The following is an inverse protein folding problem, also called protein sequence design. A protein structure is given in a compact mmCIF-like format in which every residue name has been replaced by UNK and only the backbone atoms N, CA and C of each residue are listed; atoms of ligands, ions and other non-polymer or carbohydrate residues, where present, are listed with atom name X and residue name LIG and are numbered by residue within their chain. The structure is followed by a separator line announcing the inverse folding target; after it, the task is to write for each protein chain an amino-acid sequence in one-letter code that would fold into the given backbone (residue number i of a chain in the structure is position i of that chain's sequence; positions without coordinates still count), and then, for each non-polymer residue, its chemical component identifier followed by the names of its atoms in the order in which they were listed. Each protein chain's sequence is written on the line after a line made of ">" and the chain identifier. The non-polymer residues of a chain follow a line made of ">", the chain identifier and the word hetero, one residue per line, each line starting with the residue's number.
data_IF_999422291261
#
_entry.id   IF_999422291261
#
_cell.length_a   1.000
_cell.length_b   1.000
_cell.length_c   1.000
_cell.angle_alpha   90.00
_cell.angle_beta   90.00
_cell.angle_gamma   90.00
#
_symmetry.space_group_name_H-M   'P 1'
#
loop_
_entity.id
_entity.type
_entity.pdbx_description
1 polymer ?
#
# COMPACT_ATOMS: atom_id res chain seq x y z
N UNK A 1 -3.85 -1.91 -17.93
CA UNK A 1 -4.17 -2.48 -16.60
C UNK A 1 -2.90 -3.25 -16.05
N UNK A 2 -2.94 -3.59 -15.10
CA UNK A 2 -1.83 -3.34 -14.38
C UNK A 2 -1.74 -5.17 -13.54
N UNK A 3 -2.81 -5.87 -14.33
CA UNK A 3 -2.80 -7.32 -13.78
C UNK A 3 -1.74 -8.25 -13.88
N UNK A 4 -0.24 -7.67 -14.48
CA UNK A 4 0.67 -8.75 -15.29
C UNK A 4 1.50 -8.53 -13.35
N UNK A 5 1.52 -7.26 -12.59
CA UNK A 5 1.87 -7.02 -11.44
C UNK A 5 0.94 -7.91 -10.20
N UNK A 6 -0.22 -7.51 -10.22
CA UNK A 6 -1.27 -8.59 -9.40
C UNK A 6 -1.42 -9.92 -9.70
N UNK A 7 -1.16 -10.61 -11.12
CA UNK A 7 -0.97 -11.98 -11.11
C UNK A 7 -0.33 -12.52 -12.22
N UNK A 8 0.88 -12.53 -11.79
CA UNK A 8 2.08 -13.21 -12.71
C UNK A 8 2.19 -14.64 -12.97
N UNK A 9 2.21 -15.15 -13.51
CA UNK A 9 2.29 -16.38 -13.68
C UNK A 9 3.92 -17.17 -13.67
N UNK A 10 4.62 -16.18 -13.45
CA UNK A 10 6.53 -15.93 -13.32
C UNK A 10 7.02 -15.02 -12.78
N UNK A 11 7.91 -15.23 -12.27
CA UNK A 11 8.88 -13.99 -11.64
C UNK A 11 10.20 -14.35 -11.71
N UNK A 12 10.73 -13.31 -12.40
CA UNK A 12 12.49 -13.20 -12.16
C UNK A 12 12.51 -12.22 -10.84
N UNK A 13 13.49 -12.74 -9.97
CA UNK A 13 13.79 -12.27 -8.61
C UNK A 13 15.24 -11.77 -8.49
N UNK A 14 15.77 -10.93 -8.96
CA UNK A 14 17.46 -9.93 -9.52
C UNK A 14 18.15 -9.50 -8.67
N UNK A 15 19.33 -10.06 -7.78
CA UNK A 15 19.47 -9.66 -6.96
C UNK A 15 19.35 -10.93 -5.29
N UNK A 16 18.67 -11.83 -6.06
CA UNK A 16 18.41 -13.19 -4.96
C UNK A 16 19.66 -13.51 -4.42
N UNK A 17 19.53 -13.87 -3.17
CA UNK A 17 20.75 -14.51 -2.43
C UNK A 17 20.45 -15.59 -1.30
N UNK A 18 21.46 -15.99 -0.69
CA UNK A 18 21.32 -17.16 0.06
C UNK A 18 21.56 -16.87 1.65
N UNK A 19 21.87 -14.66 2.06
CA UNK A 19 22.48 -14.73 3.01
C UNK A 19 21.69 -13.89 3.98
N UNK A 20 20.68 -14.22 4.65
CA UNK A 20 19.66 -14.36 5.03
C UNK A 20 19.71 -12.61 5.98
N UNK A 21 21.09 -11.85 6.43
CA UNK A 21 20.96 -10.42 6.03
C UNK A 21 20.48 -9.48 5.12
N UNK A 22 20.33 -10.27 3.67
CA UNK A 22 20.18 -9.61 2.55
C UNK A 22 18.54 -9.35 2.03
N UNK A 23 18.20 -8.31 1.82
CA UNK A 23 16.97 -8.03 1.35
C UNK A 23 16.35 -9.49 0.08
N UNK A 24 17.59 -9.54 -0.77
CA UNK A 24 16.98 -10.26 -1.81
C UNK A 24 16.90 -12.10 -1.44
N UNK A 25 17.01 -12.19 -0.13
CA UNK A 25 16.96 -13.83 0.82
C UNK A 25 15.46 -13.68 1.09
N UNK A 26 15.05 -12.56 1.45
CA UNK A 26 13.76 -12.34 2.26
C UNK A 26 13.02 -12.24 0.80
N UNK A 27 13.10 -11.90 0.31
CA UNK A 27 12.13 -11.75 -1.40
C UNK A 27 11.84 -13.06 -1.60
N UNK A 28 12.92 -13.72 -1.55
CA UNK A 28 12.94 -15.08 -2.04
C UNK A 28 11.84 -15.64 -1.11
N UNK A 29 12.10 -15.82 0.09
CA UNK A 29 11.32 -16.22 1.13
C UNK A 29 10.12 -16.00 1.58
N UNK A 30 9.38 -14.57 0.89
CA UNK A 30 8.28 -14.47 1.18
C UNK A 30 7.99 -15.09 0.05
N UNK A 31 8.13 -14.60 -0.60
CA UNK A 31 7.23 -14.98 -2.62
C UNK A 31 6.93 -16.63 -2.50
N UNK A 32 8.16 -17.65 -2.02
CA UNK A 32 7.92 -18.82 -1.91
C UNK A 32 7.18 -19.43 -1.05
N UNK A 33 6.37 -18.22 0.23
CA UNK A 33 5.16 -18.55 0.82
C UNK A 33 3.89 -18.66 0.22
N UNK A 34 3.64 -18.18 -0.61
CA UNK A 34 1.85 -17.89 -0.55
C UNK A 34 2.44 -18.54 -2.88
N UNK A 35 2.80 -17.81 -3.35
CA UNK A 35 3.12 -17.89 -4.50
C UNK A 35 3.18 -19.31 -5.34
N UNK A 36 2.59 -19.49 -6.59
CA UNK A 36 2.02 -20.51 -6.97
C UNK A 36 2.61 -21.02 -8.43
N UNK A 37 3.38 -19.60 -8.83
CA UNK A 37 3.96 -19.63 -10.37
C UNK A 37 5.16 -20.06 -10.18
N UNK A 38 6.11 -19.48 -11.63
CA UNK A 38 7.39 -20.29 -11.43
C UNK A 38 8.44 -18.89 -10.91
N UNK A 39 9.06 -19.55 -9.84
CA UNK A 39 9.99 -18.27 -9.10
C UNK A 39 11.48 -18.61 -10.05
N UNK A 40 11.74 -17.44 -10.70
CA UNK A 40 13.18 -17.18 -11.30
C UNK A 40 14.65 -16.65 -10.66
N UNK A 41 14.88 -16.97 -9.16
CA UNK A 41 16.49 -16.64 -8.72
C UNK A 41 17.54 -15.93 -10.08
N UNK A 42 17.64 -15.30 -9.65
CA UNK A 42 18.47 -14.00 -10.22
C UNK A 42 20.24 -13.90 -9.52
N UNK A 43 21.26 -14.55 -9.66
CA UNK A 43 22.36 -14.18 -9.07
C UNK A 43 23.76 -15.02 -9.66
N UNK A 44 24.65 -13.98 -10.36
CA UNK A 44 26.02 -14.49 -10.68
C UNK A 44 26.56 -15.75 -10.18
N UNK A 45 26.40 -15.45 -8.67
CA UNK A 45 27.47 -16.16 -7.14
C UNK A 45 26.64 -17.52 -7.02
N UNK A 46 25.57 -17.60 -7.40
CA UNK A 46 24.79 -19.05 -6.76
C UNK A 46 24.23 -20.05 -8.06
N UNK A 47 24.33 -21.08 -8.22
CA UNK A 47 23.62 -21.87 -8.95
C UNK A 47 22.22 -22.84 -8.54
N UNK A 48 22.11 -22.57 -7.27
CA UNK A 48 20.67 -23.07 -6.44
C UNK A 48 20.44 -21.76 -5.37
N UNK A 49 19.45 -21.28 -5.12
CA UNK A 49 18.79 -20.75 -3.64
C UNK A 49 17.68 -21.04 -3.18
N UNK A 50 17.64 -22.11 -1.89
CA UNK A 50 16.58 -22.36 -1.39
C UNK A 50 15.72 -23.22 -2.00
N UNK A 51 16.39 -24.44 -2.51
CA UNK A 51 16.26 -25.20 -4.00
C UNK A 51 15.90 -24.76 -4.85
N UNK A 52 16.04 -23.60 -5.21
CA UNK A 52 15.94 -23.43 -6.84
C UNK A 52 16.60 -22.87 -7.73
N UNK A 53 16.59 -23.55 -9.04
CA UNK A 53 18.09 -23.08 -9.92
C UNK A 53 18.03 -21.36 -9.73
N UNK A 54 18.99 -21.51 -9.95
CA UNK A 54 19.67 -19.77 -9.80
C UNK A 54 20.18 -19.43 -11.37
N UNK A 55 19.76 -18.44 -11.63
CA UNK A 55 20.06 -17.77 -13.33
C UNK A 55 21.18 -16.94 -13.05
N UNK A 56 22.29 -16.78 -13.71
CA UNK A 56 23.68 -15.84 -13.85
C UNK A 56 23.03 -14.16 -13.64
N UNK A 57 21.89 -14.33 -15.28
CA UNK A 57 21.38 -13.48 -15.52
C UNK A 57 19.70 -13.49 -16.05
N UNK A 58 19.05 -12.41 -16.38
CA UNK A 58 17.74 -12.48 -17.10
C UNK A 58 17.92 -13.37 -18.58
N UNK A 59 18.85 -12.93 -19.11
CA UNK A 59 18.77 -13.73 -20.43
C UNK A 59 18.57 -15.07 -20.58
N UNK A 60 19.67 -16.01 -19.37
CA UNK A 60 19.67 -17.06 -19.32
C UNK A 60 18.46 -18.36 -18.83
N UNK A 61 17.21 -17.01 -18.18
CA UNK A 61 16.17 -18.09 -17.88
C UNK A 61 15.25 -18.55 -18.93
N UNK A 62 15.05 -19.78 -18.58
CA UNK A 62 14.22 -20.70 -19.59
C UNK A 62 12.58 -19.97 -20.02
N UNK A 63 12.20 -19.26 -21.29
CA UNK A 63 10.95 -18.96 -21.50
C UNK A 63 10.74 -17.71 -21.63
N UNK A 64 9.63 -17.06 -20.82
CA UNK A 64 8.75 -15.79 -21.23
C UNK A 64 8.74 -15.30 -19.57
N UNK A 65 9.22 -14.28 -19.35
CA UNK A 65 8.96 -13.59 -17.55
C UNK A 65 7.91 -13.04 -17.51
N UNK A 66 6.44 -12.87 -16.71
CA UNK A 66 5.59 -11.67 -16.74
C UNK A 66 5.90 -10.77 -15.87
N UNK A 67 6.82 -10.88 -14.58
CA UNK A 67 7.29 -9.71 -13.50
C UNK A 67 8.59 -10.27 -13.36
N UNK A 68 9.25 -9.22 -12.52
CA UNK A 68 10.47 -8.78 -12.46
C UNK A 68 10.75 -8.47 -11.08
N UNK A 69 11.24 -8.57 -10.46
CA UNK A 69 11.40 -7.80 -8.50
C UNK A 69 13.23 -7.54 -8.80
N UNK A 70 13.32 -6.15 -8.83
CA UNK A 70 14.99 -5.50 -9.02
C UNK A 70 15.83 -5.16 -7.64
N UNK A 71 16.26 -5.74 -7.28
CA UNK A 71 17.06 -5.38 -5.60
C UNK A 71 18.62 -5.47 -5.92
N UNK A 72 19.01 -4.98 -6.85
CA UNK A 72 20.48 -4.71 -6.92
C UNK A 72 20.93 -2.86 -7.38
N UNK A 73 22.07 -2.76 -6.97
CA UNK A 73 22.51 -1.27 -7.25
C UNK A 73 22.19 -0.70 -8.48
N UNK A 74 21.35 0.62 -8.14
CA UNK A 74 20.42 1.43 -9.45
C UNK A 74 21.31 1.71 -10.96
N UNK A 75 22.71 1.58 -10.81
CA UNK A 75 23.37 1.49 -11.73
C UNK A 75 23.33 0.49 -12.90
N UNK A 76 22.55 -0.66 -12.58
CA UNK A 76 22.84 -2.05 -13.37
C UNK A 76 20.93 -2.04 -13.45
N UNK A 77 20.14 -0.75 -13.48
CA UNK A 77 19.12 -0.76 -13.77
C UNK A 77 18.27 -0.94 -15.41
N UNK A 78 19.31 -0.16 -15.63
CA UNK A 78 19.25 0.60 -17.47
C UNK A 78 19.50 -0.62 -18.49
N UNK A 79 20.55 -1.36 -17.88
CA UNK A 79 20.88 -2.64 -18.53
C UNK A 79 20.15 -3.78 -18.52
N UNK A 80 19.15 -4.36 -17.16
CA UNK A 80 18.62 -5.48 -16.77
C UNK A 80 16.97 -4.60 -17.54
N UNK A 81 16.78 -4.17 -17.29
CA UNK A 81 15.47 -3.31 -18.52
C UNK A 81 15.78 -3.85 -19.99
N UNK A 82 17.03 -4.06 -19.93
CA UNK A 82 16.69 -4.54 -22.00
C UNK A 82 17.25 -5.42 -21.77
N UNK A 83 17.75 -6.56 -20.27
CA UNK A 83 17.45 -8.00 -20.48
C UNK A 83 15.93 -8.64 -20.22
N UNK A 84 15.40 -8.09 -19.02
CA UNK A 84 13.71 -7.99 -19.29
C UNK A 84 13.19 -7.58 -20.73
N UNK A 85 13.53 -7.16 -21.38
CA UNK A 85 12.49 -6.53 -22.58
C UNK A 85 12.76 -7.82 -23.68
N UNK A 86 14.23 -8.56 -23.68
CA UNK A 86 14.39 -9.77 -24.16
C UNK A 86 13.48 -11.06 -24.40
N UNK A 87 13.03 -11.19 -22.65
CA UNK A 87 12.33 -12.24 -22.08
C UNK A 87 10.76 -11.49 -22.10
N UNK A 88 10.20 -10.74 -22.54
CA UNK A 88 8.53 -10.37 -22.49
C UNK A 88 8.16 -10.10 -21.24
N UNK A 89 9.25 -9.15 -20.48
CA UNK A 89 8.66 -8.45 -19.09
C UNK A 89 8.04 -7.40 -19.52
N UNK A 90 6.82 -7.57 -18.82
CA UNK A 90 5.79 -6.42 -18.60
C UNK A 90 5.96 -5.65 -17.43
N UNK A 91 6.35 -5.69 -16.54
CA UNK A 91 6.58 -5.08 -15.88
C UNK A 91 7.76 -4.98 -14.45
N UNK A 92 8.68 -4.22 -13.80
CA UNK A 92 9.46 -4.70 -12.88
C UNK A 92 9.13 -3.51 -11.97
N UNK A 93 9.44 -4.61 -10.67
CA UNK A 93 9.31 -3.38 -9.15
C UNK A 93 10.65 -3.15 -8.89
N UNK A 94 11.16 -2.09 -8.59
CA UNK A 94 12.11 -1.77 -8.02
C UNK A 94 12.08 -1.46 -7.03
N UNK A 95 12.48 -2.02 -5.63
CA UNK A 95 12.88 -2.10 -4.20
C UNK A 95 14.23 -1.48 -4.08
N UNK A 96 15.17 -0.93 -4.69
CA UNK A 96 16.20 -0.53 -4.18
C UNK A 96 15.84 0.85 -4.38
N UNK A 97 16.87 1.52 -3.71
CA UNK A 97 17.12 3.26 -3.86
C UNK A 97 18.33 3.36 -4.62
N UNK A 98 18.48 4.72 -4.71
CA UNK A 98 20.17 5.49 -5.11
C UNK A 98 19.21 5.83 -6.88
N UNK A 99 18.02 6.83 -6.60
CA UNK A 99 17.67 7.09 -7.85
C UNK A 99 17.40 8.48 -8.08
N UNK A 100 16.17 9.43 -8.40
CA UNK A 100 16.29 10.79 -8.02
C UNK A 100 16.70 11.67 -6.61
N UNK A 101 16.31 10.49 -5.76
CA UNK A 101 16.56 10.99 -4.21
C UNK A 101 18.02 10.67 -3.96
N UNK A 102 19.17 10.30 -4.70
CA UNK A 102 20.72 9.88 -4.57
C UNK A 102 21.15 11.33 -5.64
N UNK A 103 20.67 12.11 -5.70
CA UNK A 103 21.15 13.58 -6.99
C UNK A 103 21.06 13.53 -8.17
N UNK A 104 21.61 13.85 -8.87
CA UNK A 104 22.15 14.33 -10.42
C UNK A 104 22.37 13.08 -11.04
N UNK A 105 23.27 12.04 -10.16
CA UNK A 105 23.53 10.09 -10.91
C UNK A 105 22.23 9.85 -11.32
N UNK A 106 21.87 9.60 -10.24
CA UNK A 106 20.64 8.46 -9.79
C UNK A 106 19.38 8.96 -10.24
N UNK A 107 19.31 10.21 -11.27
CA UNK A 107 18.31 10.89 -11.81
C UNK A 107 18.53 10.60 -13.57
N UNK A 108 20.03 10.80 -13.82
CA UNK A 108 20.32 10.16 -15.12
C UNK A 108 19.92 8.67 -15.30
N UNK A 109 20.38 7.75 -14.56
CA UNK A 109 20.13 6.78 -14.13
C UNK A 109 18.54 6.12 -14.29
N UNK A 110 17.74 6.73 -13.26
CA UNK A 110 16.59 6.88 -13.55
C UNK A 110 15.76 6.99 -14.86
N UNK A 111 15.96 8.05 -15.35
CA UNK A 111 15.91 8.35 -17.08
C UNK A 111 15.73 7.48 -17.99
N UNK A 112 17.26 7.10 -18.08
CA UNK A 112 17.74 6.21 -18.80
C UNK A 112 16.96 4.56 -18.95
N UNK A 113 16.27 4.43 -17.61
CA UNK A 113 15.89 3.51 -17.44
C UNK A 113 14.47 3.12 -17.95
N UNK A 114 13.68 4.42 -17.49
CA UNK A 114 12.26 4.98 -18.11
C UNK A 114 12.66 5.03 -19.60
N UNK A 115 13.70 5.34 -20.34
CA UNK A 115 13.63 5.79 -21.66
C UNK A 115 13.84 4.23 -22.13
N UNK A 116 14.60 3.44 -21.70
CA UNK A 116 14.61 1.58 -22.27
C UNK A 116 12.97 0.76 -22.10
N UNK A 117 12.39 1.43 -20.76
CA UNK A 117 11.08 0.66 -20.20
C UNK A 117 10.08 0.98 -21.43
N UNK A 118 10.08 2.69 -21.63
CA UNK A 118 9.31 2.92 -22.22
C UNK A 118 9.31 2.93 -24.10
N UNK A 119 10.77 2.28 -24.30
CA UNK A 119 10.86 1.82 -26.09
C UNK A 119 10.54 0.26 -25.91
N UNK A 120 10.57 -0.59 -24.40
CA UNK A 120 9.90 -1.70 -24.38
C UNK A 120 9.26 -2.34 -24.08
N UNK A 121 8.20 -0.71 -23.81
CA UNK A 121 6.72 -0.95 -23.45
C UNK A 121 6.22 -1.87 -21.66
N UNK A 122 7.69 -1.43 -21.31
CA UNK A 122 7.76 -2.35 -19.63
C UNK A 122 7.20 -1.08 -18.73
N UNK A 123 6.42 -1.50 -17.38
CA UNK A 123 6.07 -0.52 -16.93
C UNK A 123 6.80 -0.99 -15.72
N UNK A 124 7.42 0.42 -15.33
CA UNK A 124 8.27 0.06 -13.86
C UNK A 124 7.48 0.59 -12.72
N UNK A 125 7.79 0.00 -11.34
CA UNK A 125 6.97 0.26 -10.17
C UNK A 125 7.74 1.02 -9.32
N UNK A 126 7.90 1.85 -8.39
CA UNK A 126 8.68 2.57 -7.38
C UNK A 126 9.60 3.41 -8.37
N UNK A 127 10.83 3.47 -8.12
CA UNK A 127 11.99 2.96 -6.96
C UNK A 127 11.88 3.13 -6.04
N UNK A 128 12.80 2.51 -4.76
CA UNK A 128 13.03 2.49 -3.70
C UNK A 128 11.15 2.62 -3.03
N UNK A 129 10.76 1.33 -2.91
CA UNK A 129 9.93 0.86 -2.40
C UNK A 129 9.96 -0.56 -1.68
N UNK A 130 8.78 -0.34 -1.37
CA UNK A 130 8.93 -1.86 -0.68
C UNK A 130 8.10 -3.27 -1.38
N UNK A 131 7.58 -3.00 -2.18
CA UNK A 131 6.76 -3.90 -3.36
C UNK A 131 5.73 -3.50 -3.39
N UNK A 132 4.92 -4.90 -3.39
CA UNK A 132 3.48 -5.57 -2.88
C UNK A 132 3.25 -6.43 -1.94
N UNK A 133 1.72 -6.91 -1.48
CA UNK A 133 1.46 -7.72 -0.79
C UNK A 133 0.23 -7.61 -1.11
N UNK A 134 -0.56 -9.13 -0.86
CA UNK A 134 -1.46 -9.40 -2.11
C UNK A 134 -2.13 -10.07 -0.81
N UNK A 135 -2.63 -9.84 0.43
CA UNK A 135 -2.75 -10.97 1.77
C UNK A 135 -3.81 -11.83 1.42
N UNK A 136 -5.12 -11.44 0.40
CA UNK A 136 -5.85 -12.33 0.31
C UNK A 136 -5.53 -14.06 -0.50
N UNK A 137 -4.51 -14.10 -1.26
CA UNK A 137 -3.63 -14.85 -1.79
C UNK A 137 -2.39 -14.79 -1.16
N UNK A 138 -2.20 -14.38 0.16
CA UNK A 138 -0.55 -14.67 0.72
C UNK A 138 0.58 -14.22 -0.44
N UNK A 139 0.45 -13.54 -1.28
CA UNK A 139 1.45 -12.80 -1.98
C UNK A 139 2.62 -12.22 -1.44
N UNK A 140 3.26 -12.10 -0.95
CA UNK A 140 4.09 -10.93 -0.28
C UNK A 140 6.00 -10.90 -0.92
N UNK A 141 5.48 -9.97 -2.14
CA UNK A 141 6.44 -9.52 -2.86
C UNK A 141 7.11 -8.20 -2.38
N UNK A 142 8.00 -8.29 -1.32
CA UNK A 142 8.86 -7.90 -0.56
C UNK A 142 10.37 -8.33 0.35
N UNK A 143 10.97 -7.22 0.67
CA UNK A 143 12.05 -7.82 1.26
C UNK A 143 11.69 -7.58 2.81
N UNK A 144 11.02 -7.42 3.09
CA UNK A 144 10.72 -7.25 4.47
C UNK A 144 11.11 -8.45 5.39
N UNK A 145 11.65 -8.47 6.58
CA UNK A 145 11.88 -9.77 6.93
C UNK A 145 11.10 -10.40 6.81
N UNK A 146 11.09 -11.93 5.69
CA UNK A 146 10.18 -13.21 6.19
C UNK A 146 9.65 -13.64 7.36
N UNK A 147 10.06 -13.13 8.36
CA UNK A 147 9.69 -13.87 9.78
C UNK A 147 8.53 -12.85 10.55
N UNK A 148 8.40 -11.91 9.95
CA UNK A 148 6.95 -11.21 10.08
C UNK A 148 6.38 -11.68 9.53
N UNK A 149 5.68 -12.26 8.50
CA UNK A 149 4.51 -12.65 8.02
C UNK A 149 3.48 -13.46 8.31
N UNK A 150 4.34 -14.38 8.88
CA UNK A 150 3.09 -15.85 9.01
C UNK A 150 2.20 -15.81 10.44
N UNK A 151 2.34 -15.01 11.32
CA UNK A 151 1.35 -14.57 12.81
C UNK A 151 0.73 -13.63 12.05
N UNK A 152 1.26 -13.12 11.21
CA UNK A 152 0.61 -11.45 10.84
C UNK A 152 -0.33 -11.27 9.87
N UNK A 153 0.01 -11.73 8.69
CA UNK A 153 -0.90 -11.43 7.67
C UNK A 153 -1.97 -11.98 7.49
N UNK A 154 -3.36 -11.50 7.22
CA UNK A 154 -4.35 -11.29 7.09
C UNK A 154 -4.81 -10.68 6.13
N UNK A 155 -5.68 -11.80 5.47
CA UNK A 155 -6.54 -11.09 4.20
C UNK A 155 -8.19 -10.17 4.58
N UNK A 156 -8.45 -9.55 3.82
CA UNK A 156 -9.50 -8.54 3.98
C UNK A 156 -9.90 -7.96 2.56
N UNK A 157 -10.43 -6.94 2.96
CA UNK A 157 -10.84 -5.81 2.09
C UNK A 157 -10.52 -4.78 2.12
N UNK A 158 -9.62 -3.99 2.77
CA UNK A 158 -9.31 -2.59 2.90
C UNK A 158 -7.72 -2.68 1.58
N UNK A 159 -7.55 -1.80 1.14
CA UNK A 159 -6.76 -1.72 -0.04
C UNK A 159 -5.70 -0.73 0.48
N UNK A 160 -4.19 -0.69 0.46
CA UNK A 160 -3.64 0.48 0.74
C UNK A 160 -2.53 0.82 0.09
N UNK A 161 -3.12 2.50 -0.26
CA UNK A 161 -1.69 2.69 -1.34
C UNK A 161 -0.67 4.08 -0.49
N UNK A 162 0.57 3.82 -0.45
CA UNK A 162 1.60 4.02 0.83
C UNK A 162 2.76 4.69 -0.46
N UNK A 163 2.93 6.17 0.22
CA UNK A 163 4.38 6.46 -0.89
C UNK A 163 5.33 6.08 -0.34
N UNK A 164 5.51 6.37 1.13
CA UNK A 164 6.53 5.92 2.09
C UNK A 164 7.18 4.42 2.01
N UNK A 165 7.97 3.59 1.56
CA UNK A 165 8.51 2.33 2.01
C UNK A 165 8.68 1.94 3.67
N UNK A 166 9.25 2.64 4.29
CA UNK A 166 9.01 2.13 6.03
C UNK A 166 7.91 2.66 6.29
N UNK A 167 7.03 3.96 6.12
CA UNK A 167 6.04 3.36 6.32
C UNK A 167 4.73 2.93 6.28
N UNK A 168 4.97 2.42 4.82
CA UNK A 168 4.04 1.19 4.59
C UNK A 168 3.62 0.21 5.49
N UNK A 169 5.82 -0.56 6.18
CA UNK A 169 5.87 -1.32 6.83
C UNK A 169 5.15 -1.31 8.35
N UNK A 170 4.99 0.26 8.57
CA UNK A 170 4.69 0.12 9.47
C UNK A 170 3.07 0.56 9.92
N UNK A 171 2.85 1.09 9.13
CA UNK A 171 0.97 0.64 8.65
C UNK A 171 0.75 0.09 8.64
N UNK A 172 0.94 -1.26 7.82
CA UNK A 172 0.66 -2.56 7.79
C UNK A 172 1.01 -3.75 9.07
N UNK A 173 1.81 -3.53 9.31
CA UNK A 173 2.26 -4.18 10.51
C UNK A 173 1.69 -3.66 12.00
N UNK A 174 0.93 -2.29 12.22
CA UNK A 174 0.38 -1.95 13.33
C UNK A 174 -1.51 -2.44 12.50
N UNK A 175 -1.87 -2.38 11.46
CA UNK A 175 -3.12 -2.73 11.22
C UNK A 175 -3.57 -4.42 11.16
N UNK A 176 -1.95 -4.74 10.98
CA UNK A 176 -2.26 -6.52 11.08
C UNK A 176 -2.14 -6.84 12.79
N UNK A 177 -1.09 -6.88 13.23
CA UNK A 177 -0.94 -6.85 14.97
C UNK A 177 -2.05 -6.66 15.97
N UNK A 178 -2.82 -5.45 15.53
CA UNK A 178 -4.09 -5.15 16.57
C UNK A 178 -5.18 -6.29 15.93
N UNK A 179 -4.69 -7.34 14.79
CA UNK A 179 -6.17 -7.74 14.55
C UNK A 179 -7.22 -7.23 14.10
N UNK A 180 -7.29 -5.99 14.10
CA UNK A 180 -8.45 -5.36 14.02
C UNK A 180 -9.23 -5.11 12.64
N UNK A 181 -8.81 -4.86 11.13
CA UNK A 181 -8.93 -5.58 9.99
C UNK A 181 -8.00 -6.19 9.21
N UNK A 182 -8.55 -6.97 8.04
CA UNK A 182 -7.82 -7.83 7.20
C UNK A 182 -7.47 -6.36 5.83
N UNK A 183 -6.26 -7.22 5.15
CA UNK A 183 -5.98 -6.25 4.02
C UNK A 183 -5.99 -7.02 2.81
N UNK A 184 -6.85 -6.43 1.97
CA UNK A 184 -6.88 -6.83 0.64
C UNK A 184 -5.56 -6.83 -0.45
N UNK A 185 -4.23 -5.36 -0.43
CA UNK A 185 -3.39 -5.56 -0.78
C UNK A 185 -3.08 -4.09 -0.29
N UNK A 186 -1.50 -4.52 0.10
CA UNK A 186 -0.77 -3.47 0.87
C UNK A 186 0.55 -2.76 -0.56
N UNK A 187 0.06 -1.41 -1.35
CA UNK A 187 1.00 -1.35 -2.05
C UNK A 187 2.27 -0.09 -1.59
N UNK A 188 3.51 -0.28 -1.86
CA UNK A 188 4.22 0.51 -1.84
C UNK A 188 4.51 0.99 -3.26
N UNK A 189 4.33 2.75 -2.98
CA UNK A 189 4.85 3.20 -4.45
C UNK A 189 6.31 4.00 -4.72
N UNK A 190 6.99 3.97 -3.68
CA UNK A 190 7.80 4.78 -3.20
C UNK A 190 8.22 6.03 -4.11
N UNK A 191 9.17 6.25 -5.09
CA UNK A 191 9.55 7.35 -5.48
C UNK A 191 8.37 7.93 -7.29
N UNK A 192 7.83 6.77 -7.45
CA UNK A 192 6.31 6.60 -8.80
C UNK A 192 6.94 7.31 -9.93
N UNK A 193 8.18 6.41 -10.34
CA UNK A 193 8.77 7.37 -11.29
C UNK A 193 8.11 7.09 -12.66
N UNK A 194 7.16 5.98 -12.66
CA UNK A 194 6.76 5.30 -14.13
C UNK A 194 5.01 4.97 -13.08
N UNK A 195 4.77 4.00 -12.58
CA UNK A 195 3.52 3.57 -11.77
C UNK A 195 2.97 4.60 -10.84
N UNK A 196 2.36 5.24 -10.28
CA UNK A 196 1.88 6.24 -9.52
C UNK A 196 0.48 5.98 -8.77
N UNK A 197 0.10 6.78 -8.04
CA UNK A 197 -1.13 6.45 -6.82
C UNK A 197 -2.22 6.72 -7.85
N UNK A 198 -2.46 7.08 -8.98
CA UNK A 198 -3.48 7.01 -10.27
C UNK A 198 -3.56 5.80 -10.67
N UNK A 199 -2.68 4.93 -11.15
CA UNK A 199 -2.72 3.82 -11.63
C UNK A 199 -3.43 2.52 -10.74
N UNK A 200 -2.49 2.53 -9.14
CA UNK A 200 -3.03 1.98 -8.48
C UNK A 200 -4.20 1.92 -7.54
N UNK A 201 -4.90 3.31 -7.52
CA UNK A 201 -6.21 3.60 -7.67
C UNK A 201 -6.73 3.47 -8.45
N UNK A 202 -6.37 3.06 -10.15
CA UNK A 202 -7.50 2.94 -10.55
C UNK A 202 -7.66 1.34 -10.80
N UNK A 203 -6.90 0.90 -10.07
CA UNK A 203 -6.17 -1.24 -10.11
C UNK A 203 -7.39 -1.00 -8.77
N UNK A 204 -7.56 -0.70 -7.76
CA UNK A 204 -7.93 -0.91 -6.45
C UNK A 204 -9.35 -0.48 -7.04
N UNK A 205 -9.68 0.44 -7.54
CA UNK A 205 -11.40 1.23 -7.31
C UNK A 205 -11.99 -0.25 -8.22
N UNK A 206 -11.31 -1.01 -9.18
CA UNK A 206 -12.08 -2.13 -10.22
C UNK A 206 -11.62 -3.35 -9.39
N UNK A 207 -10.99 -3.78 -8.08
CA UNK A 207 -10.64 -4.84 -7.63
C UNK A 207 -12.05 -5.24 -6.84
N UNK A 208 -12.14 -6.78 -6.77
CA UNK A 208 -13.41 -7.32 -6.13
C UNK A 208 -13.28 -7.36 -4.32
N UNK A 209 -11.58 -7.55 -4.42
CA UNK A 209 -11.20 -7.88 -3.21
C UNK A 209 -11.31 -6.61 -2.21
N UNK A 210 -11.02 -5.89 -2.92
CA UNK A 210 -11.04 -3.77 -1.86
C UNK A 210 -12.28 -3.66 -2.17
N UNK A 211 -12.84 -3.28 -0.62
CA UNK A 211 -13.74 -2.46 -0.55
C UNK A 211 -13.65 -1.06 -0.03
N UNK A 212 -12.46 -0.85 0.40
CA UNK A 212 -12.03 0.55 0.98
C UNK A 212 -10.70 0.91 0.71
N UNK A 213 -10.39 2.05 0.30
CA UNK A 213 -9.30 2.59 -0.18
C UNK A 213 -8.50 3.52 0.90
N UNK A 214 -7.25 3.13 1.24
CA UNK A 214 -6.59 3.99 2.27
C UNK A 214 -5.27 4.26 1.89
N UNK A 215 -4.92 5.45 1.99
CA UNK A 215 -3.65 6.32 1.26
C UNK A 215 -2.86 6.90 2.29
N UNK A 216 -1.44 6.84 2.09
CA UNK A 216 -0.66 7.90 2.22
C UNK A 216 0.55 8.32 1.60
N UNK A 217 0.20 9.55 1.23
CA UNK A 217 0.60 10.17 0.12
C UNK A 217 1.34 11.48 0.38
N UNK A 218 2.70 12.19 0.16
CA UNK A 218 3.29 12.90 -0.14
C UNK A 218 3.06 13.73 -1.01
N UNK A 219 2.73 13.67 -1.97
CA UNK A 219 2.32 14.47 -3.59
C UNK A 219 1.67 14.01 -4.18
N UNK A 220 1.02 14.33 -5.32
CA UNK A 220 -0.04 13.77 -6.51
C UNK A 220 0.53 13.82 -7.92
N UNK A 221 0.42 12.83 -8.56
CA UNK A 221 1.53 13.56 -9.56
C UNK A 221 0.22 13.58 -10.72
N UNK A 222 -0.73 13.47 -10.96
CA UNK A 222 -2.19 14.08 -11.50
C UNK A 222 -3.45 14.16 -10.15
N UNK A 223 -3.22 15.08 -9.45
CA UNK A 223 -4.60 15.61 -8.89
C UNK A 223 -6.16 15.54 -9.37
N UNK A 224 -6.07 16.11 -11.01
CA UNK A 224 -6.81 15.88 -11.73
C UNK A 224 -8.02 14.68 -11.82
N UNK A 225 -6.99 13.86 -12.23
CA UNK A 225 -7.20 12.42 -12.07
C UNK A 225 -7.45 11.44 -11.20
N UNK A 226 -6.66 12.01 -10.32
CA UNK A 226 -7.33 11.77 -8.53
C UNK A 226 -8.27 11.32 -8.58
N UNK A 227 -8.79 12.82 -8.07
CA UNK A 227 -10.49 13.23 -8.07
C UNK A 227 -11.22 12.50 -8.77
N UNK A 228 -10.93 12.66 -10.20
CA UNK A 228 -11.50 12.46 -11.35
C UNK A 228 -12.02 10.88 -11.20
N UNK A 229 -11.27 10.57 -10.79
CA UNK A 229 -10.98 8.28 -10.15
C UNK A 229 -12.01 8.37 -9.32
N UNK A 230 -11.32 9.19 -8.15
CA UNK A 230 -12.62 9.32 -7.16
C UNK A 230 -13.86 9.33 -7.10
N UNK A 231 -14.16 10.03 -7.63
CA UNK A 231 -15.74 10.40 -8.09
C UNK A 231 -16.75 9.46 -9.04
N UNK A 232 -15.66 8.29 -9.49
CA UNK A 232 -15.77 6.93 -10.20
C UNK A 232 -16.39 5.85 -9.60
N UNK A 233 -16.28 6.12 -8.29
CA UNK A 233 -16.29 4.96 -7.45
C UNK A 233 -17.66 5.01 -6.43
N UNK A 234 -18.01 4.28 -5.37
CA UNK A 234 -18.54 4.35 -4.15
C UNK A 234 -17.92 3.63 -2.98
N UNK A 235 -16.53 3.22 -3.52
CA UNK A 235 -15.62 2.79 -2.14
C UNK A 235 -15.28 3.66 -1.33
N UNK A 236 -15.17 4.08 -0.38
CA UNK A 236 -14.11 5.38 0.40
C UNK A 236 -12.96 4.96 0.11
N UNK A 237 -12.74 6.47 0.13
CA UNK A 237 -10.96 7.00 -0.43
C UNK A 237 -10.83 7.43 1.08
N UNK A 238 -9.62 6.97 1.67
CA UNK A 238 -8.97 7.98 3.25
C UNK A 238 -8.20 8.37 2.77
N UNK A 239 -7.37 9.49 2.54
CA UNK A 239 -6.26 9.92 2.70
C UNK A 239 -5.61 10.57 3.66
N UNK A 240 -4.44 10.52 3.82
CA UNK A 240 -3.36 10.75 4.99
C UNK A 240 -2.44 11.41 4.21
N UNK A 241 -2.31 12.79 3.63
CA UNK A 241 -1.67 13.53 3.11
C UNK A 241 -0.51 14.32 4.15
N UNK A 242 0.95 13.94 3.62
CA UNK A 242 2.38 14.18 4.06
C UNK A 242 2.17 15.87 3.99
N UNK A 243 2.85 16.55 4.57
CA UNK A 243 3.72 17.97 4.31
C UNK A 243 2.53 19.19 3.71
N UNK A 244 1.79 19.06 5.13
CA UNK A 244 0.79 20.19 5.42
C UNK A 244 1.24 21.35 5.92
N UNK A 245 2.26 21.38 6.79
CA UNK A 245 2.68 22.70 6.87
C UNK A 245 3.95 23.03 6.23
N UNK A 246 4.43 23.86 5.89
CA UNK A 246 5.50 24.68 5.59
C UNK A 246 6.47 23.90 5.46
N UNK A 247 7.04 23.86 6.84
CA UNK A 247 8.11 22.51 7.79
C UNK A 247 8.07 21.17 6.89
N UNK A 248 6.74 20.35 6.83
CA UNK A 248 6.42 19.04 6.33
C UNK A 248 6.47 18.81 5.06
N UNK A 249 6.18 20.35 4.39
CA UNK A 249 6.34 20.70 3.29
C UNK A 249 7.94 20.51 3.02
N UNK A 250 8.83 21.24 3.28
CA UNK A 250 9.90 21.02 3.12
C UNK A 250 11.08 19.59 3.48
N UNK A 251 10.55 18.97 4.51
CA UNK A 251 10.71 17.88 4.93
C UNK A 251 10.70 16.81 3.61
N UNK A 252 8.96 16.75 3.26
CA UNK A 252 8.74 15.47 2.11
C UNK A 252 9.38 15.93 0.95
N UNK A 253 9.81 17.06 0.27
CA UNK A 253 10.74 17.36 -0.72
C UNK A 253 12.21 17.16 -0.29
N UNK A 254 12.65 17.25 0.59
CA UNK A 254 14.01 16.87 0.89
C UNK A 254 14.37 15.08 1.22
N UNK A 255 12.84 13.97 1.56
CA UNK A 255 12.78 12.78 1.34
C UNK A 255 12.72 12.63 -0.05
N UNK A 256 11.45 12.41 -0.68
CA UNK A 256 11.08 12.28 -2.29
C UNK A 256 11.85 13.25 -2.99
N UNK A 257 12.53 14.12 -3.15
CA UNK A 257 12.97 14.99 -4.12
C UNK A 257 11.62 15.61 -5.35
N UNK A 258 10.09 15.13 -4.84
CA UNK A 258 9.15 15.44 -5.85
C UNK A 258 8.24 16.92 -4.95
N UNK A 259 7.88 18.11 -5.46
CA UNK A 259 7.29 18.78 -5.19
C UNK A 259 6.28 18.59 -4.70
N UNK A 260 6.45 19.58 -3.47
CA UNK A 260 4.89 19.25 -2.30
C UNK A 260 3.64 20.24 -3.34
N UNK A 261 3.05 19.64 -3.72
CA UNK A 261 1.73 20.74 -4.27
C UNK A 261 1.19 21.69 -3.05
N UNK A 262 0.08 22.59 -3.14
CA UNK A 262 -0.40 23.40 -2.41
C UNK A 262 -1.30 22.58 -1.38
N UNK A 263 -1.18 22.04 -0.62
CA UNK A 263 -1.87 21.37 0.41
C UNK A 263 -3.24 22.14 0.56
N UNK A 264 -3.62 23.43 0.47
CA UNK A 264 -4.97 23.93 0.92
C UNK A 264 -6.10 23.12 -0.81
N UNK A 265 -5.04 23.38 -1.57
CA UNK A 265 -5.59 23.11 -3.07
C UNK A 265 -6.17 21.58 -3.13
N UNK A 266 -5.30 20.97 -2.78
CA UNK A 266 -4.79 19.23 -2.17
C UNK A 266 -6.41 18.95 -1.48
N UNK A 267 -6.78 19.35 -0.39
CA UNK A 267 -7.47 19.22 0.86
C UNK A 267 -8.68 20.23 0.30
N UNK A 268 -9.00 21.05 -0.60
CA UNK A 268 -10.42 21.68 -1.24
C UNK A 268 -10.62 20.70 -2.24
N UNK A 269 -10.14 19.87 -2.97
CA UNK A 269 -10.00 19.03 -3.80
C UNK A 269 -10.33 17.51 -3.13
N UNK A 270 -9.86 17.21 -2.43
CA UNK A 270 -10.50 15.99 -1.72
C UNK A 270 -11.47 16.28 -1.31
N UNK A 271 -11.88 17.24 -0.44
CA UNK A 271 -13.32 17.73 -0.29
C UNK A 271 -14.67 17.68 -1.36
N UNK A 272 -13.98 18.19 -2.38
CA UNK A 272 -15.29 18.22 -3.48
C UNK A 272 -15.12 16.88 -4.51
N UNK A 273 -14.39 16.08 -3.83
CA UNK A 273 -14.18 14.23 -4.68
C UNK A 273 -15.06 13.52 -3.76
N UNK A 274 -15.47 14.04 -2.35
CA UNK A 274 -15.61 13.02 -1.56
C UNK A 274 -14.80 12.07 -1.07
N UNK A 275 -13.51 12.36 -0.67
CA UNK A 275 -12.30 11.65 -0.67
C UNK A 275 -12.47 12.14 1.21
N UNK A 276 -12.45 11.07 2.18
CA UNK A 276 -12.10 11.77 3.17
C UNK A 276 -10.64 11.97 3.89
N UNK A 277 -10.33 12.91 4.54
CA UNK A 277 -8.98 13.35 4.82
C UNK A 277 -9.07 13.03 6.26
N UNK A 278 -7.72 12.65 6.29
CA UNK A 278 -7.62 12.61 7.83
C UNK A 278 -5.92 12.85 8.19
N UNK A 279 -5.81 13.27 9.56
CA UNK A 279 -4.52 13.92 10.04
C UNK A 279 -3.73 13.27 10.64
N UNK A 280 -3.71 12.52 10.88
CA UNK A 280 -2.80 11.06 11.78
C UNK A 280 -2.34 9.61 11.41
N UNK A 281 -1.98 8.79 11.57
CA UNK A 281 -2.08 7.05 11.27
C UNK A 281 -3.23 6.76 11.97
N UNK A 282 -3.16 6.81 13.26
CA UNK A 282 -4.33 6.31 13.75
C UNK A 282 -5.62 6.34 13.52
N UNK A 283 -5.96 7.73 13.06
CA UNK A 283 -7.12 8.30 12.05
C UNK A 283 -7.42 7.85 10.82
N UNK A 284 -6.04 7.44 10.05
CA UNK A 284 -6.43 6.49 8.96
C UNK A 284 -6.69 4.69 8.92
N UNK A 285 -6.02 4.26 10.03
CA UNK A 285 -6.26 2.71 10.50
C UNK A 285 -7.71 2.78 10.97
N UNK A 286 -8.20 4.03 11.58
CA UNK A 286 -9.47 3.68 12.76
C UNK A 286 -10.78 3.90 11.63
N UNK A 287 -10.77 4.68 10.25
CA UNK A 287 -11.91 5.09 9.61
C UNK A 287 -11.54 4.05 8.35
N UNK A 288 -10.69 3.21 8.02
CA UNK A 288 -10.24 2.20 7.20
C UNK A 288 -10.95 1.08 7.67
N UNK A 289 -10.45 0.74 9.00
CA UNK A 289 -11.17 -0.03 9.83
C UNK A 289 -12.81 0.01 10.18
N UNK A 290 -13.21 0.87 10.20
CA UNK A 290 -14.15 1.24 10.14
C UNK A 290 -15.02 1.41 9.18
N UNK A 291 -14.77 1.33 8.02
CA UNK A 291 -15.95 1.16 6.67
C UNK A 291 -15.45 -0.37 6.86
N UNK A 292 -14.48 -0.89 6.83
CA UNK A 292 -14.23 -2.61 5.99
C UNK A 292 -15.48 -2.84 6.84
N UNK A 293 -15.49 -2.75 8.05
CA UNK A 293 -16.46 -3.54 8.46
C UNK A 293 -18.27 -3.45 7.64
N UNK A 294 -18.83 -2.63 6.75
CA UNK A 294 -19.73 -2.47 5.91
C UNK A 294 -21.28 -2.17 6.56
N UNK A 295 -20.59 -1.25 7.99
CA UNK A 295 -21.74 -0.96 8.89
C UNK A 295 -22.58 0.16 7.94
N UNK A 296 -23.69 0.12 8.49
CA UNK A 296 -24.88 0.71 7.53
C UNK A 296 -24.81 2.02 8.60
N UNK A 297 -24.58 2.60 7.85
CA UNK A 297 -25.13 4.17 8.05
C UNK A 297 -26.25 4.86 8.28
N UNK A 298 -27.24 4.69 9.14
CA UNK A 298 -28.33 5.18 9.70
C UNK A 298 -28.03 6.77 9.25
N UNK A 299 -29.30 7.11 8.91
CA UNK A 299 -29.39 8.61 8.70
C UNK A 299 -30.23 9.64 10.09
N UNK A 300 -29.09 9.60 10.94
CA UNK A 300 -29.77 10.19 12.56
C UNK A 300 -28.21 10.07 12.97
N UNK A 301 -28.70 11.35 14.14
CA UNK A 301 -27.56 12.01 15.25
C UNK A 301 -27.61 11.28 16.09
N UNK A 302 -28.61 10.58 16.50
CA UNK A 302 -29.14 9.67 17.47
C UNK A 302 -28.52 8.29 18.09
N UNK A 303 -27.34 8.46 19.12
CA UNK A 303 -26.52 7.43 19.34
C UNK A 303 -26.82 6.77 20.71
N UNK A 304 -26.94 5.99 20.89
CA UNK A 304 -27.33 4.76 22.16
C UNK A 304 -25.65 4.37 22.36
N UNK A 305 -25.04 5.07 23.98
CA UNK A 305 -24.17 4.25 24.83
C UNK A 305 -24.35 3.22 25.59
N UNK A 306 -23.80 2.03 25.24
CA UNK A 306 -24.03 0.66 26.28
C UNK A 306 -22.74 0.18 26.67
N UNK A 307 -22.22 0.61 27.71
CA UNK A 307 -21.19 -0.04 28.75
C UNK A 307 -21.71 -0.20 30.12
N UNK A 308 -20.39 -1.24 30.50
CA UNK A 308 -20.37 -1.58 32.26
C UNK A 308 -19.20 -0.44 33.13
N UNK A 309 -19.15 0.92 32.28
CA UNK A 309 -18.24 1.76 32.96
C UNK A 309 -19.16 2.84 33.02
N UNK A 310 -19.47 3.28 33.99
CA UNK A 310 -20.19 4.68 33.86
C UNK A 310 -19.36 5.72 33.53
N UNK A 311 -18.03 6.01 34.21
CA UNK A 311 -16.64 6.72 33.64
C UNK A 311 -16.48 6.68 32.27
N UNK A 312 -16.44 5.50 31.15
CA UNK A 312 -16.19 5.43 29.97
C UNK A 312 -17.95 6.07 29.19
N UNK A 313 -18.91 5.55 29.94
CA UNK A 313 -19.96 6.28 29.46
C UNK A 313 -20.41 7.91 29.23
N UNK A 314 -19.41 8.63 30.38
CA UNK A 314 -19.22 9.99 30.58
C UNK A 314 -18.31 10.44 29.59
N UNK A 315 -16.95 9.95 29.01
CA UNK A 315 -16.70 10.46 28.17
C UNK A 315 -16.76 10.24 27.05
N UNK A 316 -17.35 9.25 26.84
CA UNK A 316 -18.02 8.99 25.44
C UNK A 316 -18.79 10.08 24.79
N UNK A 317 -20.34 10.09 25.57
CA UNK A 317 -20.85 11.18 25.24
C UNK A 317 -20.25 12.70 25.14
N UNK A 318 -19.16 13.16 26.13
CA UNK A 318 -18.70 14.03 25.85
C UNK A 318 -18.23 13.97 24.21
N UNK A 319 -17.31 13.01 23.99
CA UNK A 319 -16.98 13.13 22.60
C UNK A 319 -17.78 12.87 21.67
N UNK A 320 -19.26 12.26 21.74
CA UNK A 320 -19.99 12.51 20.96
C UNK A 320 -21.00 13.96 20.76
N UNK A 321 -21.34 15.01 21.73
CA UNK A 321 -21.25 15.97 21.54
C UNK A 321 -20.37 17.04 20.60
N UNK A 322 -19.16 16.84 20.74
CA UNK A 322 -18.17 17.29 20.02
C UNK A 322 -17.99 16.86 18.64
N UNK A 323 -18.61 15.64 18.16
CA UNK A 323 -18.79 15.11 17.09
C UNK A 323 -20.06 15.52 16.58
N UNK A 324 -21.08 15.98 17.08
CA UNK A 324 -22.13 16.39 16.90
C UNK A 324 -23.38 15.56 16.67
N UNK A 325 -23.40 14.54 17.27
CA UNK A 325 -23.42 12.99 17.71
C UNK A 325 -24.66 13.44 19.20
N UNK A 326 -26.00 13.13 19.05
CA UNK A 326 -26.70 13.16 20.17
C UNK A 326 -27.44 11.64 20.85
N UNK A 327 -27.46 11.80 21.95
CA UNK A 327 -28.42 10.86 22.68
C UNK A 327 -28.95 10.35 22.02
N UNK A 328 -29.36 9.07 21.96
CA UNK A 328 -30.94 8.62 21.21
C UNK A 328 -31.79 8.93 22.85
N UNK A 329 -33.44 9.10 22.59
CA UNK A 329 -34.35 9.27 22.94
C UNK A 329 -34.82 7.20 22.78
N UNK A 330 -34.65 6.92 24.09
CA UNK A 330 -34.92 5.24 23.97
C UNK A 330 -36.77 5.57 24.12
N UNK A 331 -37.36 4.47 24.02
CA UNK A 331 -38.86 4.62 24.18
C UNK A 331 -39.16 4.18 25.48
N UNK A 332 -40.20 3.97 26.06
CA UNK A 332 -40.60 3.71 27.16
C UNK A 332 -40.23 2.11 27.78
N UNK A 333 -40.68 1.31 26.43
CA UNK A 333 -40.96 -0.14 26.30
C UNK A 333 -39.52 -0.26 25.90
N UNK A 334 -38.46 0.22 25.22
CA UNK A 334 -37.35 -0.27 25.52
C UNK A 334 -36.43 -0.26 27.02
N UNK A 335 -36.47 0.83 27.71
CA UNK A 335 -36.04 1.51 28.66
C UNK A 335 -36.39 0.01 29.88
N UNK A 336 -37.80 -0.55 29.71
CA UNK A 336 -38.69 -1.38 30.64
C UNK A 336 -37.63 -2.54 30.29
N UNK A 337 -37.69 -3.04 28.92
CA UNK A 337 -36.89 -3.96 28.82
C UNK A 337 -35.22 -4.44 28.93
N UNK A 338 -34.65 -3.04 29.24
CA UNK A 338 -33.44 -3.09 29.43
C UNK A 338 -33.37 -3.19 31.02
N UNK A 339 -34.35 -2.68 31.68
CA UNK A 339 -33.91 -2.31 33.34
C UNK A 339 -33.91 -4.01 33.72
N UNK A 340 -34.85 -4.88 33.01
CA UNK A 340 -34.84 -6.59 33.50
C UNK A 340 -34.13 -7.19 32.89
N UNK A 341 -32.37 -6.92 32.58
CA UNK A 341 -31.57 -6.75 32.71
C UNK A 341 -30.00 -6.28 33.26
N UNK A 342 -30.89 -5.44 34.36
CA UNK A 342 -30.27 -4.95 34.83
C UNK A 342 -30.16 -5.53 36.36
N UNK A 343 -28.78 -5.24 37.39
CA UNK A 343 -29.51 -5.57 38.83
C UNK A 343 -30.53 -4.35 39.35
N UNK A 344 -31.15 -4.71 40.54
CA UNK A 344 -31.86 -3.77 41.16
C UNK A 344 -31.72 -2.62 41.77
N UNK A 345 -30.22 -2.46 41.58
CA UNK A 345 -29.54 -1.54 42.62
C UNK A 345 -29.03 -0.22 41.08
#
# INVERSE_FOLDING_TARGET
>A
MLDYFFNPKSVAIIGASTNINKGGYHIIKNITTGFKGKIYPVNKSYKEILGLPCYPDVASIPGNIDLAIYFIPSKELPHTVNECAKKGVKGIIIESGGFNEAGEEGKKIQKRALENAAKAGIRLWGPNCMGYIDANKTYVFSFINSLVWPDILRGGNVGLIVQSGMLSAGFLLHALQEGVMGVSKACSIGNKCDINENDILEYMIKDKDTDVIACYLESLVDGRKFMTLAKKTNKPIIVLMGGRSAQGAKAAQSHTASLSGNYKIASAAFRQAGIIEVFDPAELTDMARAFSKKMACYPGRGTAVLTFSGGAGTITTDLMDDCGLELAKLSDKTLDAIAELFPAW
#
